data_IF_222550493433
#
_entry.id   IF_222550493433
#
_cell.length_a   1.000
_cell.length_b   1.000
_cell.length_c   1.000
_cell.angle_alpha   90.00
_cell.angle_beta   90.00
_cell.angle_gamma   90.00
#
_symmetry.space_group_name_H-M   'P 1'
#
loop_
_entity.id
_entity.type
_entity.pdbx_description
1 polymer ?
#
# COMPACT_ATOMS: atom_id res chain seq x y z
N UNK A 1 0.84 -12.90 11.97
CA UNK A 1 1.96 -12.84 10.56
C UNK A 1 2.53 -11.62 10.28
N UNK A 2 2.24 -10.85 9.53
CA UNK A 2 2.54 -9.75 9.02
C UNK A 2 3.44 -8.39 9.95
N UNK A 3 2.36 -8.55 11.10
CA UNK A 3 3.20 -7.96 12.11
C UNK A 3 4.70 -8.36 12.97
N UNK A 4 4.69 -9.97 12.94
CA UNK A 4 6.06 -10.17 13.32
C UNK A 4 6.99 -10.12 12.24
N UNK A 5 6.95 -10.35 11.00
CA UNK A 5 7.67 -10.05 9.83
C UNK A 5 8.26 -8.14 10.13
N UNK A 6 7.15 -7.12 10.20
CA UNK A 6 7.65 -6.11 10.71
C UNK A 6 8.65 -5.89 11.80
N UNK A 7 8.07 -7.08 12.96
CA UNK A 7 9.22 -6.64 14.03
C UNK A 7 10.39 -7.28 14.21
N UNK A 8 10.69 -8.24 13.30
CA UNK A 8 11.76 -9.11 12.62
C UNK A 8 12.57 -8.19 12.07
N UNK A 9 12.13 -7.96 10.88
CA UNK A 9 12.76 -6.82 9.26
C UNK A 9 12.74 -5.62 10.15
N UNK A 10 11.81 -4.88 10.38
CA UNK A 10 12.39 -3.29 10.42
C UNK A 10 12.73 -2.95 11.53
N UNK A 11 12.59 -4.33 12.93
CA UNK A 11 12.56 -3.31 14.25
C UNK A 11 11.82 -2.61 15.05
N UNK A 12 10.29 -3.23 14.27
CA UNK A 12 9.35 -2.29 14.31
C UNK A 12 7.99 -2.66 15.01
N UNK A 13 8.55 -2.75 16.27
CA UNK A 13 6.61 -3.74 17.05
C UNK A 13 5.60 -2.80 17.04
N UNK A 14 5.72 -1.95 16.91
CA UNK A 14 4.24 -0.70 16.78
C UNK A 14 3.49 -0.48 15.47
N UNK A 15 3.72 -1.70 14.83
CA UNK A 15 3.09 -2.24 13.48
C UNK A 15 1.35 -2.86 14.19
N UNK A 16 0.76 -2.08 13.99
CA UNK A 16 -1.17 -2.21 14.28
C UNK A 16 -1.85 -2.23 12.90
N UNK A 17 -2.63 -3.00 12.72
CA UNK A 17 -3.53 -3.40 11.84
C UNK A 17 -4.53 -2.23 11.84
N UNK A 18 -4.81 -1.86 10.65
CA UNK A 18 -5.92 -0.85 10.36
C UNK A 18 -7.65 -1.57 10.08
N UNK A 19 -8.31 -1.80 10.85
CA UNK A 19 -9.98 -2.85 10.74
C UNK A 19 -10.32 -2.06 9.90
N UNK A 20 -10.02 -1.39 9.07
CA UNK A 20 -11.23 -0.02 7.98
C UNK A 20 -10.14 -0.05 7.00
N UNK A 21 -9.12 -0.77 6.79
CA UNK A 21 -8.08 -0.15 5.41
C UNK A 21 -8.12 1.01 4.89
N UNK A 22 -8.53 1.93 5.90
CA UNK A 22 -8.79 3.91 5.61
C UNK A 22 -8.98 4.17 6.16
N UNK A 23 -8.62 4.31 7.67
CA UNK A 23 -8.69 5.46 8.81
C UNK A 23 -7.44 5.98 8.73
N UNK A 24 -6.49 5.50 8.27
CA UNK A 24 -4.86 6.04 8.78
C UNK A 24 -4.82 6.52 7.24
N UNK A 25 -5.25 6.13 6.18
CA UNK A 25 -5.03 6.62 4.97
C UNK A 25 -6.25 8.17 4.89
N UNK A 26 -7.37 7.88 5.00
CA UNK A 26 -8.28 9.13 5.27
C UNK A 26 -7.75 10.24 6.22
N UNK A 27 -6.97 9.72 7.16
CA UNK A 27 -6.41 10.85 8.46
C UNK A 27 -5.52 11.61 7.91
N UNK A 28 -4.81 11.22 7.15
CA UNK A 28 -3.29 11.72 6.41
C UNK A 28 -3.72 12.62 5.09
N UNK A 29 -4.20 12.25 4.38
CA UNK A 29 -4.29 12.97 3.11
C UNK A 29 -5.87 14.41 3.26
N UNK A 30 -6.35 14.16 4.36
CA UNK A 30 -6.95 15.00 5.03
C UNK A 30 -6.86 16.36 5.57
N UNK A 31 -5.46 15.81 6.06
CA UNK A 31 -4.68 16.51 7.00
C UNK A 31 -3.57 17.66 5.89
N UNK A 32 -3.20 16.48 4.92
CA UNK A 32 -2.32 17.23 3.77
C UNK A 32 -3.24 17.82 2.73
N UNK A 33 -4.27 17.42 2.40
CA UNK A 33 -4.86 18.50 1.43
C UNK A 33 -6.12 19.60 1.76
N UNK A 34 -6.35 19.37 3.06
CA UNK A 34 -7.38 20.47 3.29
C UNK A 34 -8.93 20.10 2.84
N UNK A 35 -9.04 18.81 2.64
CA UNK A 35 -10.61 18.14 2.13
C UNK A 35 -10.72 17.45 2.89
N UNK A 36 -11.91 16.68 3.27
CA UNK A 36 -12.68 15.57 4.30
C UNK A 36 -13.80 15.44 3.48
N UNK A 37 -14.15 14.39 3.85
CA UNK A 37 -15.71 13.78 3.11
C UNK A 37 -16.74 13.84 4.71
N UNK A 38 -16.46 14.27 5.65
CA UNK A 38 -17.08 14.53 6.39
C UNK A 38 -16.86 16.20 7.07
N UNK A 39 -18.50 17.25 7.17
CA UNK A 39 -18.22 18.43 7.74
C UNK A 39 -16.95 18.87 8.94
N UNK A 40 -16.43 19.57 8.96
CA UNK A 40 -15.37 20.07 10.04
C UNK A 40 -14.89 21.93 9.52
N UNK A 41 -14.68 22.36 10.58
CA UNK A 41 -14.63 23.55 10.45
C UNK A 41 -12.99 24.12 10.47
N UNK A 42 -12.41 22.69 10.15
CA UNK A 42 -10.65 22.59 10.00
C UNK A 42 -10.43 22.60 8.43
N UNK A 43 -11.62 21.86 7.61
CA UNK A 43 -11.16 21.04 6.42
C UNK A 43 -12.63 21.44 5.42
N UNK A 44 -11.95 21.40 4.11
CA UNK A 44 -12.82 21.53 2.97
C UNK A 44 -14.12 20.05 2.51
N UNK A 45 -15.22 20.78 2.51
CA UNK A 45 -15.65 19.15 2.54
C UNK A 45 -15.80 18.80 0.85
N UNK A 46 -15.31 17.67 1.03
CA UNK A 46 -15.83 16.74 -0.41
C UNK A 46 -16.56 16.14 -0.44
N UNK A 47 -17.58 16.11 -1.65
CA UNK A 47 -18.85 14.80 -2.04
C UNK A 47 -18.60 14.05 -3.04
N UNK A 48 -18.77 12.76 -3.18
CA UNK A 48 -18.52 11.87 -4.10
C UNK A 48 -17.72 11.21 -4.27
N UNK A 49 -16.86 11.10 -3.11
CA UNK A 49 -15.24 10.59 -3.02
C UNK A 49 -15.35 9.61 -2.24
N UNK A 50 -14.23 8.37 -2.69
CA UNK A 50 -13.62 7.68 -1.40
C UNK A 50 -12.27 7.48 -1.92
N UNK A 51 -11.59 7.20 -0.40
CA UNK A 51 -10.51 6.77 -0.35
C UNK A 51 -9.79 5.54 -1.20
N UNK A 52 -8.82 5.68 -1.78
CA UNK A 52 -8.10 4.59 -2.88
C UNK A 52 -6.92 4.55 -2.74
N UNK A 53 -6.14 3.38 -3.00
CA UNK A 53 -4.51 2.88 -3.09
C UNK A 53 -4.35 3.08 -4.92
N UNK A 54 -3.71 3.89 -4.92
CA UNK A 54 -3.08 4.12 -6.45
C UNK A 54 -2.59 2.92 -6.96
N UNK A 55 -1.65 2.35 -6.27
CA UNK A 55 -0.47 1.26 -6.95
C UNK A 55 -0.97 -0.08 -5.74
N UNK A 56 -2.15 -0.08 -4.59
CA UNK A 56 -2.57 -1.08 -3.82
C UNK A 56 -1.36 -0.74 -3.14
N UNK A 57 -0.85 -1.72 -2.54
CA UNK A 57 0.49 -2.25 -1.51
C UNK A 57 -0.24 -1.81 -0.20
N UNK A 58 -1.26 -2.60 0.23
CA UNK A 58 -2.37 -1.80 1.09
C UNK A 58 -1.39 -2.56 2.83
N UNK A 59 -0.76 -3.66 2.43
CA UNK A 59 -0.11 -4.53 4.06
C UNK A 59 1.50 -3.91 3.93
N UNK A 60 2.37 -3.54 2.65
CA UNK A 60 3.02 -2.42 3.25
C UNK A 60 3.31 -1.40 4.09
N UNK A 61 3.87 -1.94 5.39
CA UNK A 61 3.71 -0.11 5.49
C UNK A 61 4.45 1.27 5.35
N UNK A 62 5.44 0.99 4.62
CA UNK A 62 6.12 2.16 3.32
C UNK A 62 4.74 3.08 2.42
N UNK A 63 4.38 1.88 1.81
CA UNK A 63 3.54 2.78 1.37
C UNK A 63 1.78 2.80 1.48
N UNK A 64 1.22 1.72 2.17
CA UNK A 64 -0.08 1.71 2.94
C UNK A 64 -0.38 3.38 3.33
N UNK A 65 0.29 4.12 4.12
CA UNK A 65 0.03 5.67 4.18
C UNK A 65 0.91 6.85 3.44
N UNK A 66 1.58 5.97 2.42
CA UNK A 66 2.33 6.82 1.20
C UNK A 66 1.63 7.77 0.73
N UNK A 67 1.92 9.39 0.65
CA UNK A 67 0.98 10.29 0.22
C UNK A 67 0.81 10.04 -1.86
N UNK A 68 1.76 9.39 -2.11
CA UNK A 68 2.25 9.31 -3.68
C UNK A 68 1.14 7.82 -3.62
N UNK A 69 0.39 7.38 -2.69
CA UNK A 69 -0.36 6.06 -3.19
C UNK A 69 -1.60 6.04 -2.47
N UNK A 70 -2.56 7.51 -2.19
CA UNK A 70 -3.77 7.62 -1.81
C UNK A 70 -3.98 8.68 -2.14
N UNK A 71 -5.48 8.77 -2.75
CA UNK A 71 -6.00 9.96 -3.20
C UNK A 71 -7.53 9.68 -3.13
N UNK A 72 -7.64 10.64 -3.22
CA UNK A 72 -9.01 11.12 -3.20
C UNK A 72 -9.91 10.51 -4.46
N UNK A 73 -10.36 9.34 -4.92
CA UNK A 73 -11.27 8.98 -6.01
C UNK A 73 -12.42 9.45 -6.23
N UNK A 74 -13.05 10.01 -7.23
CA UNK A 74 -14.17 10.26 -7.65
C UNK A 74 -14.86 8.69 -7.30
N UNK A 75 -16.33 8.29 -6.76
CA UNK A 75 -17.20 7.11 -6.88
C UNK A 75 -17.56 6.65 -8.11
N UNK A 76 -17.70 7.79 -8.88
CA UNK A 76 -18.16 7.34 -10.41
C UNK A 76 -17.12 6.69 -11.08
N UNK A 77 -15.84 6.57 -10.33
CA UNK A 77 -14.44 6.14 -11.10
C UNK A 77 -14.20 4.71 -10.71
N UNK A 78 -15.18 3.78 -9.70
CA UNK A 78 -14.86 3.17 -9.01
C UNK A 78 -15.15 1.64 -9.80
N UNK A 79 -16.07 1.82 -11.23
CA UNK A 79 -16.47 0.54 -11.34
C UNK A 79 -15.16 0.80 -12.83
N UNK A 80 -14.30 1.35 -12.57
CA UNK A 80 -13.25 1.58 -13.82
C UNK A 80 -12.12 1.37 -12.79
N UNK A 81 -11.78 1.64 -11.26
CA UNK A 81 -11.10 1.00 -10.76
C UNK A 81 -10.84 0.12 -9.50
N UNK A 82 -12.06 -0.60 -9.30
CA UNK A 82 -11.99 -1.42 -8.23
C UNK A 82 -11.55 -2.75 -8.93
N UNK A 83 -11.59 -3.55 -7.63
CA UNK A 83 -11.13 -4.87 -7.96
C UNK A 83 -11.69 -6.22 -8.29
N UNK A 84 -13.07 -5.26 -8.21
CA UNK A 84 -13.97 -6.16 -9.31
C UNK A 84 -14.04 -6.18 -11.41
N UNK A 85 -13.98 -4.66 -10.94
CA UNK A 85 -13.82 -4.07 -12.41
C UNK A 85 -12.63 -5.05 -13.56
N UNK A 86 -12.99 -5.72 -14.81
CA UNK A 86 -12.55 -6.43 -15.28
C UNK A 86 -12.52 -6.13 -16.72
N UNK A 87 -11.60 -5.72 -17.70
CA UNK A 87 -11.78 -5.44 -19.23
C UNK A 87 -10.60 -4.65 -19.87
N UNK A 88 -10.11 -4.50 -20.91
CA UNK A 88 -8.94 -4.17 -21.89
C UNK A 88 -9.54 -2.47 -21.11
N UNK A 89 -10.44 -1.57 -21.25
CA UNK A 89 -10.98 -0.63 -21.10
C UNK A 89 -10.47 -0.15 -19.58
N UNK A 90 -10.44 -1.79 -18.58
CA UNK A 90 -10.33 -0.74 -17.15
C UNK A 90 -8.54 -0.74 -17.02
N UNK A 91 -8.43 -2.07 -17.56
CA UNK A 91 -6.74 -2.09 -17.61
C UNK A 91 -5.96 -0.93 -18.42
N UNK A 92 -6.56 -0.25 -19.52
CA UNK A 92 -5.77 0.34 -19.86
C UNK A 92 -5.99 2.28 -19.00
N UNK A 93 -7.29 1.95 -18.31
CA UNK A 93 -7.46 3.12 -17.34
C UNK A 93 -6.51 3.08 -16.09
N UNK A 94 -6.47 2.02 -15.77
CA UNK A 94 -5.28 1.67 -14.68
C UNK A 94 -3.87 2.11 -15.08
N UNK A 95 -3.61 1.75 -16.15
CA UNK A 95 -2.34 1.85 -16.69
C UNK A 95 -1.89 3.17 -16.43
N UNK A 96 -3.04 4.40 -17.54
CA UNK A 96 -2.67 5.53 -17.50
C UNK A 96 -2.76 6.46 -16.30
N UNK A 97 -3.82 5.93 -15.60
CA UNK A 97 -4.02 6.83 -14.23
C UNK A 97 -2.63 6.13 -13.02
N UNK A 98 -2.11 5.46 -13.40
CA UNK A 98 -0.87 4.81 -12.03
C UNK A 98 0.54 5.48 -13.33
N UNK A 99 0.53 5.62 -14.14
CA UNK A 99 1.67 6.35 -15.08
C UNK A 99 1.60 8.19 -14.89
N UNK A 100 0.41 8.65 -15.00
CA UNK A 100 0.27 9.76 -14.61
C UNK A 100 0.59 10.44 -12.81
N UNK A 101 0.75 9.62 -12.32
CA UNK A 101 0.43 9.25 -11.00
C UNK A 101 2.00 8.96 -10.52
N UNK A 102 2.46 8.09 -11.26
CA UNK A 102 4.10 7.87 -11.31
C UNK A 102 4.47 9.18 -11.59
N UNK A 103 4.76 9.87 -12.58
CA UNK A 103 5.48 11.03 -13.10
C UNK A 103 4.78 12.28 -12.28
N UNK A 104 4.08 12.48 -11.58
CA UNK A 104 3.90 13.17 -10.40
C UNK A 104 4.57 13.20 -9.22
N UNK A 105 4.69 11.87 -8.79
CA UNK A 105 5.45 11.86 -7.36
C UNK A 105 6.53 10.59 -7.65
N UNK A 106 7.38 11.08 -8.88
CA UNK A 106 8.48 10.07 -9.27
C UNK A 106 9.70 10.22 -8.28
N UNK A 107 10.12 11.39 -7.82
CA UNK A 107 11.19 12.07 -6.34
C UNK A 107 10.94 10.92 -5.60
N UNK A 108 9.47 10.87 -4.90
CA UNK A 108 9.00 9.66 -3.82
C UNK A 108 8.92 8.55 -3.81
N UNK A 109 8.64 8.40 -5.09
CA UNK A 109 7.94 6.92 -5.66
C UNK A 109 9.69 5.98 -5.63
N UNK A 110 10.53 7.22 -6.68
CA UNK A 110 12.20 6.57 -6.19
C UNK A 110 13.17 6.20 -5.08
N UNK A 111 12.54 7.26 -4.40
CA UNK A 111 13.32 7.29 -2.87
C UNK A 111 12.67 5.66 -2.01
N UNK A 112 11.12 5.40 -2.27
CA UNK A 112 10.36 4.31 -2.21
C UNK A 112 10.97 3.08 -2.46
N UNK A 113 11.68 3.38 -3.80
CA UNK A 113 12.12 2.18 -4.63
C UNK A 113 13.59 1.82 -4.21
N UNK A 114 14.41 2.95 -4.12
CA UNK A 114 15.89 2.43 -3.46
C UNK A 114 15.18 2.34 -2.18
N UNK A 115 14.54 2.27 -1.16
CA UNK A 115 14.59 1.97 -0.19
C UNK A 115 14.20 0.31 -0.05
N UNK A 116 13.18 0.00 -0.87
CA UNK A 116 12.97 -1.08 -0.95
C UNK A 116 13.63 -2.31 -1.67
N UNK A 117 14.60 -1.93 -2.47
CA UNK A 117 15.37 -2.31 -3.20
C UNK A 117 16.93 -2.43 -2.53
N UNK A 118 17.20 -2.24 -1.46
CA UNK A 118 18.14 -1.89 -0.35
C UNK A 118 18.80 -2.92 -0.14
N UNK A 119 20.08 -3.57 -0.44
CA UNK A 119 20.61 -4.98 -0.18
C UNK A 119 20.40 -5.28 1.21
N UNK A 120 20.39 -4.74 2.33
CA UNK A 120 20.03 -4.76 3.60
C UNK A 120 18.43 -5.24 4.05
N UNK A 121 17.92 -4.46 3.11
CA UNK A 121 16.39 -5.00 3.78
C UNK A 121 16.08 -6.21 2.98
N UNK A 122 16.48 -6.23 1.76
CA UNK A 122 16.47 -7.32 0.86
C UNK A 122 16.65 -9.07 1.69
N UNK A 123 18.20 -8.70 2.29
CA UNK A 123 18.95 -9.90 3.03
C UNK A 123 18.20 -10.17 4.45
N UNK A 124 17.59 -9.19 4.81
CA UNK A 124 16.71 -9.39 5.88
C UNK A 124 15.54 -9.94 5.77
N UNK A 125 14.58 -9.72 4.29
CA UNK A 125 13.75 -10.46 4.15
C UNK A 125 13.72 -11.94 4.02
N UNK A 126 14.91 -12.17 3.14
CA UNK A 126 14.95 -13.73 2.81
C UNK A 126 15.29 -14.23 4.02
N UNK A 127 16.03 -13.87 5.28
CA UNK A 127 16.17 -14.08 6.19
C UNK A 127 15.44 -14.55 6.51
N UNK A 128 14.20 -13.88 7.05
CA UNK A 128 13.12 -13.89 7.71
C UNK A 128 12.62 -14.72 7.34
N UNK A 129 12.40 -14.95 5.73
CA UNK A 129 11.56 -16.34 5.57
C UNK A 129 11.75 -17.48 5.07
N UNK A 130 12.91 -17.76 5.09
CA UNK A 130 14.23 -18.46 5.28
C UNK A 130 13.48 -19.11 6.89
N UNK A 131 13.49 -18.51 7.91
CA UNK A 131 13.51 -18.91 9.19
C UNK A 131 12.19 -19.45 9.12
N UNK A 132 11.24 -18.68 9.10
CA UNK A 132 9.50 -19.33 9.21
C UNK A 132 9.42 -20.29 8.25
N UNK A 133 10.19 -20.71 7.34
CA UNK A 133 10.17 -21.95 6.49
C UNK A 133 10.40 -23.62 7.24
N UNK A 134 11.72 -22.96 8.41
CA UNK A 134 12.21 -23.91 8.52
C UNK A 134 11.41 -24.28 10.21
N UNK A 135 10.83 -23.31 10.50
CA UNK A 135 10.25 -23.45 11.83
C UNK A 135 8.86 -24.81 11.71
N UNK A 136 9.30 -25.86 11.84
CA UNK A 136 8.04 -26.81 12.47
C UNK A 136 6.74 -26.46 12.99
N UNK A 137 6.71 -25.41 13.82
CA UNK A 137 5.05 -25.03 14.94
C UNK A 137 4.69 -24.40 14.02
N UNK A 138 4.93 -23.74 12.69
CA UNK A 138 4.37 -23.38 11.76
C UNK A 138 3.26 -24.00 10.67
N UNK A 139 2.64 -23.74 10.50
CA UNK A 139 1.33 -24.12 9.39
C UNK A 139 2.04 -23.64 7.79
N UNK A 140 2.27 -24.58 7.23
CA UNK A 140 3.03 -24.62 6.16
C UNK A 140 2.55 -23.75 4.77
N UNK A 141 1.54 -24.21 4.81
CA UNK A 141 -0.05 -23.20 3.83
C UNK A 141 -0.26 -21.96 4.40
N UNK A 142 0.07 -21.18 5.61
CA UNK A 142 -0.27 -20.26 6.26
C UNK A 142 1.24 -19.60 6.00
N UNK A 143 2.46 -20.22 6.12
CA UNK A 143 3.56 -19.52 5.29
C UNK A 143 3.71 -19.33 4.18
N UNK A 144 3.57 -20.15 3.38
CA UNK A 144 3.36 -19.84 1.94
C UNK A 144 2.82 -19.02 1.36
N UNK A 145 1.81 -18.25 1.78
CA UNK A 145 0.81 -17.62 1.71
C UNK A 145 1.46 -16.17 2.46
N UNK A 146 2.12 -16.35 3.34
CA UNK A 146 2.51 -15.11 3.56
C UNK A 146 4.17 -14.64 3.11
N UNK A 147 4.93 -15.73 2.60
CA UNK A 147 5.66 -15.30 1.76
C UNK A 147 5.22 -14.84 0.52
N UNK A 148 4.39 -15.36 -0.61
CA UNK A 148 3.70 -14.66 -1.66
C UNK A 148 3.12 -13.05 -1.75
N UNK A 149 2.70 -12.88 -0.37
CA UNK A 149 2.25 -11.67 0.00
C UNK A 149 3.08 -10.82 0.44
N UNK A 150 4.23 -10.90 0.87
CA UNK A 150 5.64 -10.31 1.51
C UNK A 150 6.56 -9.90 -0.16
N UNK A 151 6.48 -10.87 -0.86
CA UNK A 151 6.84 -10.81 -1.89
C UNK A 151 6.37 -9.95 -3.26
N UNK A 152 4.95 -10.06 -3.05
CA UNK A 152 4.00 -8.88 -3.63
C UNK A 152 4.38 -7.70 -3.66
N UNK A 153 3.95 -7.76 -1.62
CA UNK A 153 3.58 -5.87 -1.42
C UNK A 153 5.22 -5.26 -1.00
N UNK A 154 6.31 -5.50 -0.61
CA UNK A 154 7.62 -5.37 -0.98
C UNK A 154 8.03 -5.35 -2.18
N UNK A 155 7.30 -4.97 -2.87
CA UNK A 155 8.30 -4.55 -4.51
C UNK A 155 8.25 -3.20 -4.55
N UNK A 156 9.32 -2.44 -5.85
CA UNK A 156 9.36 -1.62 -6.45
C UNK A 156 8.05 -1.71 -7.28
N UNK A 157 7.62 -0.24 -7.82
CA UNK A 157 6.42 0.44 -8.31
C UNK A 157 7.40 0.60 -9.24
N UNK A 158 6.96 0.12 -10.50
CA UNK A 158 7.83 0.04 -12.09
C UNK A 158 6.38 0.12 -13.04
N UNK A 159 6.67 0.99 -13.91
CA UNK A 159 5.70 1.44 -14.84
C UNK A 159 5.94 1.44 -16.23
#
# INVERSE_FOLDING_TARGET
>A
MFQAFYADVLKNNQVTVDPTNNAQPTKLIRDLTGYSKTKSNKHEPIQNYQISHIFGRTKNVFAFTAPWNIVYMPKMLDPFTGHEAKGSMIDEYKDLFQKQSFKHFEPLINDYNALITSPSLVDSIHQYLDKIEQDKNLDGKDVSKLRASILEEITPIIL
#
